data_IF_855924138579
#
_entry.id   IF_855924138579
#
_cell.length_a   1.000
_cell.length_b   1.000
_cell.length_c   1.000
_cell.angle_alpha   90.00
_cell.angle_beta   90.00
_cell.angle_gamma   90.00
#
_symmetry.space_group_name_H-M   'P 1'
#
loop_
_entity.id
_entity.type
_entity.pdbx_description
1 polymer ?
#
# COMPACT_ATOMS: atom_id res chain seq x y z
N UNK A 1 -63.06 -36.08 67.02
CA UNK A 1 -63.45 -35.58 66.32
C UNK A 1 -62.84 -35.26 65.13
N UNK A 2 -63.37 -35.51 63.76
CA UNK A 2 -62.38 -35.57 62.66
C UNK A 2 -61.45 -34.09 62.02
N UNK A 3 -60.50 -34.81 62.15
CA UNK A 3 -60.01 -33.65 60.08
C UNK A 3 -58.66 -34.56 59.81
N UNK A 4 -58.84 -35.26 58.77
CA UNK A 4 -57.75 -35.99 57.97
C UNK A 4 -56.80 -34.47 56.77
N UNK A 5 -55.73 -34.31 56.87
CA UNK A 5 -55.27 -33.53 55.91
C UNK A 5 -54.05 -34.29 55.11
N UNK A 6 -54.69 -34.51 53.66
CA UNK A 6 -53.76 -35.34 53.05
C UNK A 6 -52.49 -34.14 52.01
N UNK A 7 -51.36 -34.63 52.23
CA UNK A 7 -50.19 -33.77 51.13
C UNK A 7 -50.40 -33.83 49.68
N UNK A 8 -50.33 -33.32 49.34
CA UNK A 8 -50.26 -33.60 47.64
C UNK A 8 -48.45 -33.13 47.72
N UNK A 9 -48.22 -33.51 47.00
CA UNK A 9 -46.92 -33.49 46.07
C UNK A 9 -47.21 -32.61 44.73
N UNK A 10 -46.87 -31.91 44.50
CA UNK A 10 -47.06 -30.89 42.98
C UNK A 10 -45.82 -31.05 42.55
N UNK A 11 -45.65 -32.09 41.24
CA UNK A 11 -44.38 -31.86 39.99
C UNK A 11 -44.35 -31.12 39.66
N UNK A 12 -43.13 -30.15 39.88
CA UNK A 12 -42.86 -28.97 38.63
C UNK A 12 -42.42 -29.64 36.87
N UNK A 13 -43.36 -28.98 36.00
CA UNK A 13 -42.82 -29.36 34.84
C UNK A 13 -41.70 -28.40 34.54
N UNK A 14 -40.47 -28.76 34.39
CA UNK A 14 -39.58 -27.48 34.11
C UNK A 14 -39.96 -27.20 32.53
N UNK A 15 -40.13 -26.24 31.97
CA UNK A 15 -40.19 -25.83 30.61
C UNK A 15 -38.63 -25.73 29.80
N UNK A 16 -38.13 -26.37 29.24
CA UNK A 16 -36.88 -26.48 28.28
C UNK A 16 -36.93 -25.34 27.20
N UNK A 17 -36.71 -24.39 27.58
CA UNK A 17 -36.19 -22.79 26.17
C UNK A 17 -35.28 -23.35 25.61
N UNK A 18 -36.11 -23.97 24.58
CA UNK A 18 -34.70 -24.01 23.27
C UNK A 18 -34.32 -22.87 22.84
N UNK A 19 -33.29 -22.72 22.78
CA UNK A 19 -32.43 -21.13 22.33
C UNK A 19 -32.33 -21.56 20.59
N UNK A 20 -32.39 -20.29 20.12
CA UNK A 20 -32.88 -20.84 18.83
C UNK A 20 -31.35 -20.51 18.23
N UNK A 21 -30.68 -21.75 17.17
CA UNK A 21 -30.22 -21.96 16.62
C UNK A 21 -29.37 -20.36 15.72
N UNK A 22 -28.48 -19.93 16.56
CA UNK A 22 -27.70 -18.64 15.66
C UNK A 22 -27.17 -18.70 14.39
N UNK A 23 -28.22 -18.39 13.94
CA UNK A 23 -27.74 -18.41 12.06
C UNK A 23 -26.43 -17.82 12.04
N UNK A 24 -25.30 -18.36 11.60
CA UNK A 24 -24.30 -17.77 11.03
C UNK A 24 -24.30 -16.78 10.10
N UNK A 25 -24.02 -15.27 10.66
CA UNK A 25 -23.88 -14.45 9.31
C UNK A 25 -23.31 -14.72 8.58
N UNK A 26 -23.52 -14.72 7.30
CA UNK A 26 -22.33 -15.10 6.60
C UNK A 26 -21.47 -12.70 6.48
N UNK A 27 -20.32 -13.12 6.16
CA UNK A 27 -19.70 -11.64 6.66
C UNK A 27 -20.12 -10.70 5.23
N UNK A 28 -20.59 -9.78 5.76
CA UNK A 28 -21.22 -8.45 4.94
C UNK A 28 -20.14 -8.55 4.16
N UNK A 29 -19.97 -8.74 3.37
CA UNK A 29 -19.20 -7.90 1.90
C UNK A 29 -19.61 -7.02 1.68
N UNK A 30 -19.32 -5.79 2.19
CA UNK A 30 -19.78 -4.44 1.88
C UNK A 30 -18.26 -4.34 1.05
N UNK A 31 -18.06 -3.56 -0.50
CA UNK A 31 -17.03 -2.98 -0.91
C UNK A 31 -16.55 -2.50 -0.56
N UNK A 32 -15.35 -2.13 -0.35
CA UNK A 32 -14.02 -1.43 -0.14
C UNK A 32 -14.27 -0.54 -1.50
N UNK A 33 -14.51 0.99 -1.14
CA UNK A 33 -14.36 2.20 -2.17
C UNK A 33 -13.44 3.17 -2.09
N UNK A 34 -12.61 3.54 -2.88
CA UNK A 34 -12.07 4.67 -2.60
C UNK A 34 -12.31 5.54 -3.80
N UNK A 35 -11.68 6.82 -3.62
CA UNK A 35 -11.86 7.54 -4.91
C UNK A 35 -11.30 7.79 -5.72
N UNK A 36 -11.11 8.05 -7.00
CA UNK A 36 -10.22 8.02 -8.53
C UNK A 36 -10.78 8.99 -9.34
N UNK A 37 -9.49 9.56 -10.08
CA UNK A 37 -9.79 10.59 -11.57
C UNK A 37 -10.77 9.44 -12.58
N UNK A 38 -11.91 9.86 -13.15
CA UNK A 38 -11.50 9.36 -14.61
C UNK A 38 -11.68 10.33 -15.79
N UNK A 39 -10.72 10.18 -16.90
CA UNK A 39 -10.57 10.71 -17.65
C UNK A 39 -11.08 10.61 -19.20
N UNK A 40 -12.14 9.59 -18.94
CA UNK A 40 -12.35 9.08 -20.38
C UNK A 40 -12.11 7.86 -20.83
N UNK A 41 -10.92 7.48 -20.52
CA UNK A 41 -10.68 6.32 -20.84
C UNK A 41 -9.99 5.57 -19.81
N UNK A 42 -9.29 6.12 -18.55
CA UNK A 42 -8.42 4.83 -17.46
C UNK A 42 -9.22 5.79 -15.80
N UNK A 43 -9.20 5.31 -15.13
CA UNK A 43 -8.86 5.78 -13.30
C UNK A 43 -7.41 5.62 -12.93
N UNK A 44 -7.46 6.81 -12.57
CA UNK A 44 -6.56 7.37 -11.62
C UNK A 44 -6.25 7.52 -9.85
N UNK A 45 -5.59 6.78 -9.29
CA UNK A 45 -5.50 6.93 -7.97
C UNK A 45 -5.88 8.47 -7.80
N UNK A 46 -6.30 9.16 -6.82
CA UNK A 46 -5.86 10.38 -5.70
C UNK A 46 -4.86 10.06 -5.33
N UNK A 47 -3.90 11.14 -5.71
CA UNK A 47 -2.46 11.39 -4.62
C UNK A 47 -2.45 12.24 -3.37
N UNK A 48 -1.30 11.12 -3.08
CA UNK A 48 -1.38 12.43 -1.31
C UNK A 48 -0.62 14.03 -1.88
N UNK A 49 -1.22 14.95 -2.19
CA UNK A 49 -0.79 15.84 -2.35
C UNK A 49 -0.57 16.90 -1.13
N UNK A 50 -0.92 16.63 0.11
CA UNK A 50 -1.10 16.84 1.06
C UNK A 50 0.56 16.99 1.68
N UNK A 51 1.04 15.40 1.49
CA UNK A 51 2.20 15.03 2.40
C UNK A 51 3.20 14.54 1.35
N UNK A 52 3.11 14.94 0.19
CA UNK A 52 4.31 14.40 -0.86
C UNK A 52 4.95 15.75 -1.19
N UNK A 53 6.43 15.34 -0.94
CA UNK A 53 7.51 16.76 -0.83
C UNK A 53 8.54 15.62 -1.69
N UNK A 54 8.64 16.08 -3.15
CA UNK A 54 9.76 15.95 -4.00
C UNK A 54 11.25 15.73 -3.81
N UNK A 55 11.37 16.59 -2.97
CA UNK A 55 13.04 16.80 -2.17
C UNK A 55 13.60 15.75 -1.53
N UNK A 56 11.94 15.56 -0.68
CA UNK A 56 12.24 14.09 0.53
C UNK A 56 11.92 13.34 -0.05
N UNK A 57 10.89 12.88 -1.20
CA UNK A 57 10.69 11.48 -1.57
C UNK A 57 11.99 11.29 -2.80
N UNK A 58 12.90 11.65 -3.07
CA UNK A 58 14.43 11.64 -3.32
C UNK A 58 14.76 10.68 -2.72
N UNK A 59 16.29 9.71 -3.12
CA UNK A 59 16.85 8.89 -2.92
C UNK A 59 16.12 7.51 -3.44
N UNK A 60 17.29 6.57 -2.28
CA UNK A 60 16.73 4.98 -2.46
C UNK A 60 15.23 4.80 -1.56
N UNK A 61 14.48 3.63 -2.67
CA UNK A 61 13.50 3.12 -2.15
C UNK A 61 13.79 1.31 -2.10
N UNK A 62 13.31 0.65 -1.73
CA UNK A 62 13.36 -0.87 -1.57
C UNK A 62 11.74 -1.10 -1.81
N UNK A 63 11.29 -2.18 -2.45
CA UNK A 63 10.21 -2.50 -3.26
C UNK A 63 9.79 -3.72 -2.13
N UNK A 64 9.21 -3.56 -1.16
CA UNK A 64 9.14 -4.57 -0.26
C UNK A 64 7.86 -5.54 -0.03
N UNK A 65 7.03 -4.84 -0.75
CA UNK A 65 5.71 -5.79 -1.34
C UNK A 65 5.16 -4.87 -3.04
N UNK A 66 4.47 -5.68 -3.62
CA UNK A 66 3.44 -5.11 -4.54
C UNK A 66 3.53 -6.05 -5.99
N UNK A 67 2.80 -5.76 -6.83
CA UNK A 67 2.49 -6.61 -8.56
C UNK A 67 4.34 -6.64 -8.39
N UNK A 68 4.01 -7.81 -9.40
CA UNK A 68 5.04 -8.08 -10.24
C UNK A 68 5.31 -7.17 -11.68
N UNK A 69 6.48 -6.40 -11.84
CA UNK A 69 6.43 -5.61 -13.13
C UNK A 69 7.06 -6.96 -13.98
N UNK A 70 7.04 -6.75 -15.30
CA UNK A 70 7.70 -7.96 -16.20
C UNK A 70 9.05 -7.82 -15.85
N UNK A 71 9.96 -6.75 -15.75
CA UNK A 71 11.33 -6.28 -16.10
C UNK A 71 12.09 -6.76 -14.61
N UNK A 72 10.97 -7.06 -13.41
CA UNK A 72 11.45 -7.46 -12.02
C UNK A 72 10.98 -8.81 -11.46
N UNK A 73 10.39 -9.79 -12.73
CA UNK A 73 9.73 -11.13 -12.34
C UNK A 73 11.34 -12.23 -12.18
N UNK A 74 10.93 -12.70 -11.00
CA UNK A 74 11.92 -13.57 -10.47
C UNK A 74 13.14 -12.96 -10.23
N UNK A 75 12.85 -11.21 -9.83
CA UNK A 75 14.34 -10.80 -8.79
C UNK A 75 13.93 -10.69 -7.51
N UNK A 76 15.07 -11.19 -6.59
CA UNK A 76 14.96 -10.37 -4.98
C UNK A 76 15.65 -8.93 -4.95
N UNK A 77 15.36 -8.58 -3.75
CA UNK A 77 16.28 -7.27 -3.14
C UNK A 77 15.86 -6.08 -4.11
N UNK A 78 14.91 -5.88 -4.51
CA UNK A 78 14.53 -4.49 -5.73
C UNK A 78 14.60 -3.62 -5.14
N UNK A 79 14.82 -2.62 -5.83
CA UNK A 79 14.94 -1.43 -5.43
C UNK A 79 15.25 -0.65 -6.42
N UNK A 80 14.92 0.85 -5.88
CA UNK A 80 14.49 2.41 -6.93
C UNK A 80 15.31 3.53 -6.20
N UNK A 81 16.07 4.04 -6.79
CA UNK A 81 17.08 5.27 -6.82
C UNK A 81 16.35 6.15 -7.56
N UNK A 82 15.98 7.13 -6.52
CA UNK A 82 15.25 8.63 -7.70
C UNK A 82 16.67 9.90 -7.26
N UNK A 83 16.53 11.09 -8.33
CA UNK A 83 17.28 11.67 -8.13
C UNK A 83 16.98 12.96 -9.37
N UNK A 84 17.17 14.09 -8.89
CA UNK A 84 16.39 15.15 -9.34
C UNK A 84 17.59 15.17 -10.70
N UNK A 85 17.26 15.76 -11.94
CA UNK A 85 17.85 15.95 -13.27
C UNK A 85 17.98 17.70 -13.43
N UNK A 86 19.16 18.05 -14.03
CA UNK A 86 18.85 19.59 -14.25
C UNK A 86 17.58 20.11 -15.02
N UNK A 87 17.31 19.67 -15.81
CA UNK A 87 15.78 19.65 -16.25
C UNK A 87 14.60 19.71 -15.80
N UNK A 88 14.49 19.46 -14.09
CA UNK A 88 13.58 19.26 -13.48
C UNK A 88 12.19 17.94 -13.63
N UNK A 89 13.19 17.18 -14.42
CA UNK A 89 12.70 15.67 -14.10
C UNK A 89 13.32 14.65 -12.96
N UNK A 90 12.84 13.55 -13.12
CA UNK A 90 13.89 12.78 -12.07
C UNK A 90 13.84 11.48 -12.91
N UNK A 91 15.57 11.27 -12.74
CA UNK A 91 16.15 10.48 -12.89
C UNK A 91 15.82 8.85 -12.01
N UNK A 92 14.89 8.00 -12.87
CA UNK A 92 14.99 6.53 -12.07
C UNK A 92 15.76 5.68 -12.61
N UNK A 93 16.52 5.08 -11.22
CA UNK A 93 17.43 4.01 -11.62
C UNK A 93 16.66 2.90 -10.88
N UNK A 94 16.36 1.30 -11.03
CA UNK A 94 15.76 0.59 -10.59
C UNK A 94 16.98 -0.51 -10.59
N UNK A 95 17.17 -1.33 -9.56
CA UNK A 95 18.38 -2.74 -9.69
C UNK A 95 16.96 -3.84 -8.86
N UNK A 96 17.87 -4.58 -8.87
CA UNK A 96 17.17 -6.19 -8.64
C UNK A 96 18.59 -7.46 -8.97
N UNK A 97 18.52 -8.44 -7.87
CA UNK A 97 18.76 -9.55 -7.95
C UNK A 97 18.27 -10.88 -8.38
N UNK A 98 19.11 -11.21 -9.52
CA UNK A 98 18.62 -12.41 -10.39
C UNK A 98 19.51 -13.86 -10.41
N UNK A 99 19.34 -14.20 -9.91
CA UNK A 99 20.19 -15.91 -10.13
C UNK A 99 21.89 -15.52 -9.97
N UNK A 100 21.59 -14.35 -8.62
CA UNK A 100 23.21 -14.06 -8.01
C UNK A 100 23.84 -12.77 -9.19
N UNK A 101 22.60 -12.71 -10.26
CA UNK A 101 23.41 -11.27 -10.76
C UNK A 101 22.67 -9.95 -10.68
N UNK A 102 23.30 -8.31 -10.92
CA UNK A 102 22.83 -7.49 -10.63
C UNK A 102 21.51 -7.20 -12.40
N UNK A 103 20.76 -7.05 -12.00
CA UNK A 103 19.69 -6.50 -13.13
C UNK A 103 19.73 -4.95 -13.32
N UNK A 104 19.60 -4.25 -13.87
CA UNK A 104 19.31 -2.82 -13.99
C UNK A 104 18.98 -2.10 -15.03
N UNK A 105 17.90 -0.56 -14.69
CA UNK A 105 16.78 -0.24 -15.51
C UNK A 105 17.19 1.46 -15.14
N UNK A 106 17.23 2.06 -16.23
CA UNK A 106 17.36 3.64 -16.03
C UNK A 106 16.87 4.07 -17.16
N UNK A 107 15.47 5.24 -16.28
CA UNK A 107 14.68 5.37 -16.97
C UNK A 107 14.18 7.03 -16.37
N UNK A 108 13.44 7.91 -16.80
CA UNK A 108 13.37 9.24 -16.22
C UNK A 108 11.40 9.39 -16.10
N UNK A 109 11.09 9.67 -14.86
CA UNK A 109 10.03 10.04 -14.70
C UNK A 109 9.78 11.84 -15.19
N UNK A 110 8.92 12.78 -15.11
CA UNK A 110 8.28 13.49 -15.65
C UNK A 110 6.67 14.27 -15.03
N UNK A 111 7.17 14.87 -14.37
CA UNK A 111 5.78 15.30 -13.59
C UNK A 111 4.87 15.74 -14.87
N UNK A 112 3.74 15.58 -14.12
CA UNK A 112 2.39 15.66 -15.42
C UNK A 112 1.77 16.83 -14.69
N UNK A 113 1.53 18.06 -15.72
CA UNK A 113 0.90 19.16 -16.18
C UNK A 113 -0.47 19.11 -14.80
N UNK A 114 -0.78 19.57 -13.99
CA UNK A 114 -1.18 20.02 -13.31
C UNK A 114 -2.91 20.37 -13.82
N UNK A 115 -2.63 21.28 -15.02
CA UNK A 115 -4.05 21.42 -15.89
C UNK A 115 -5.09 20.02 -16.20
N UNK A 116 -3.96 19.06 -16.12
CA UNK A 116 -5.05 17.94 -16.48
C UNK A 116 -6.14 17.63 -15.47
N UNK A 117 -5.73 17.47 -14.34
CA UNK A 117 -6.39 17.64 -13.25
C UNK A 117 -6.03 16.26 -12.68
N UNK A 118 -5.05 16.02 -12.97
CA UNK A 118 -4.51 13.72 -12.23
C UNK A 118 -3.80 14.43 -10.55
N UNK A 119 -3.48 15.15 -10.68
CA UNK A 119 -3.28 15.97 -9.13
C UNK A 119 -2.04 17.27 -9.32
N UNK A 120 -1.73 18.02 -8.11
CA UNK A 120 -0.86 18.88 -8.30
C UNK A 120 0.79 18.14 -8.07
N UNK A 121 0.34 17.90 -7.45
CA UNK A 121 1.99 16.81 -7.17
C UNK A 121 1.84 15.42 -6.90
N UNK A 122 3.01 14.19 -6.64
CA UNK A 122 2.98 12.98 -6.70
C UNK A 122 2.30 12.10 -7.66
N UNK A 123 2.40 12.79 -9.18
CA UNK A 123 1.94 12.08 -10.21
C UNK A 123 2.87 12.34 -11.14
N UNK A 124 3.15 11.12 -11.70
CA UNK A 124 4.29 11.13 -12.46
C UNK A 124 4.64 9.68 -13.94
N UNK A 125 5.15 10.61 -15.49
CA UNK A 125 4.99 9.97 -15.93
C UNK A 125 6.44 9.31 -16.19
N UNK A 126 6.57 7.78 -15.96
CA UNK A 126 7.91 7.25 -15.72
C UNK A 126 8.05 6.41 -16.90
N UNK A 127 8.68 6.35 -17.78
CA UNK A 127 9.84 6.05 -19.20
C UNK A 127 10.88 5.42 -18.79
N UNK A 128 10.81 3.89 -19.29
CA UNK A 128 12.32 3.24 -19.62
C UNK A 128 12.70 3.22 -21.10
N UNK A 129 14.14 3.08 -21.46
CA UNK A 129 14.20 2.74 -22.75
C UNK A 129 13.58 1.33 -23.17
N UNK A 130 13.00 1.50 -24.49
CA UNK A 130 12.28 0.25 -25.20
C UNK A 130 11.07 -0.24 -24.91
N UNK A 131 10.10 0.78 -23.26
CA UNK A 131 8.99 0.47 -23.34
C UNK A 131 8.07 1.49 -23.99
N UNK A 132 6.75 0.51 -24.49
CA UNK A 132 5.79 0.95 -25.52
C UNK A 132 5.05 1.87 -25.03
N UNK A 133 4.24 2.93 -25.62
CA UNK A 133 3.72 4.16 -25.30
C UNK A 133 2.38 2.58 -24.12
N UNK A 134 1.91 3.94 -23.24
CA UNK A 134 1.08 3.09 -21.92
C UNK A 134 0.00 3.34 -23.00
N UNK A 135 -1.09 2.80 -22.56
CA UNK A 135 -2.33 2.25 -22.59
C UNK A 135 -3.20 3.97 -22.35
N UNK A 136 -2.98 3.88 -21.19
CA UNK A 136 -3.67 5.17 -20.17
C UNK A 136 -2.61 6.57 -20.67
N UNK A 137 -2.94 7.71 -20.83
CA UNK A 137 -2.63 8.65 -21.58
C UNK A 137 -1.66 9.42 -20.32
N UNK A 138 -2.45 9.49 -18.73
CA UNK A 138 -2.22 10.41 -17.47
C UNK A 138 -0.68 9.63 -16.73
N UNK A 139 -0.70 10.00 -15.81
CA UNK A 139 0.13 9.52 -14.86
C UNK A 139 0.95 7.95 -14.74
N UNK A 140 1.75 7.24 -14.96
CA UNK A 140 1.60 5.47 -14.52
C UNK A 140 2.04 5.21 -13.70
N UNK A 141 2.52 6.16 -12.26
CA UNK A 141 3.11 6.46 -11.04
C UNK A 141 2.41 7.66 -10.12
N UNK A 142 1.64 7.23 -9.07
CA UNK A 142 0.59 7.78 -8.42
C UNK A 142 1.23 7.58 -6.90
N UNK A 143 2.25 8.75 -6.36
CA UNK A 143 1.91 8.47 -4.76
C UNK A 143 0.99 9.01 -4.14
N UNK A 144 -0.07 7.63 -3.58
CA UNK A 144 -0.93 7.66 -3.10
C UNK A 144 -1.60 7.88 -1.81
N UNK A 145 -0.34 7.64 -1.14
CA UNK A 145 -0.09 7.84 0.18
C UNK A 145 1.27 7.61 0.31
N UNK A 146 1.88 8.30 1.21
CA UNK A 146 3.32 8.28 1.89
C UNK A 146 3.00 8.53 3.47
N UNK A 147 4.32 7.89 4.20
CA UNK A 147 4.25 8.53 5.52
C UNK A 147 4.76 10.04 6.24
N UNK A 148 3.97 10.65 6.82
CA UNK A 148 4.38 11.68 7.45
C UNK A 148 5.45 11.51 8.29
N UNK A 149 6.63 12.70 8.40
CA UNK A 149 7.48 13.18 9.35
C UNK A 149 6.66 13.60 10.52
N UNK A 150 6.22 13.47 11.38
CA UNK A 150 5.79 14.35 12.52
C UNK A 150 6.43 15.20 13.47
N UNK A 151 7.09 15.78 12.67
CA UNK A 151 8.14 16.96 13.14
C UNK A 151 7.27 17.86 14.09
N UNK A 152 6.16 17.48 14.56
CA UNK A 152 5.37 18.62 15.27
C UNK A 152 5.18 18.14 16.74
N UNK A 153 6.22 17.78 16.98
CA UNK A 153 6.53 17.59 18.97
C UNK A 153 7.48 18.84 19.06
N UNK A 154 7.06 19.70 19.15
CA UNK A 154 7.55 21.25 19.93
C UNK A 154 7.33 20.98 21.42
N UNK A 155 7.49 19.75 22.18
CA UNK A 155 7.73 19.06 23.34
C UNK A 155 9.42 18.75 23.34
N UNK A 156 9.91 19.91 23.79
CA UNK A 156 11.66 19.76 24.23
C UNK A 156 11.82 18.48 25.28
N UNK A 157 11.38 17.41 25.58
CA UNK A 157 11.63 16.55 26.31
C UNK A 157 11.08 14.69 26.23
N UNK A 158 11.86 14.05 25.12
CA UNK A 158 12.21 13.03 25.40
C UNK A 158 13.35 12.94 23.96
N UNK A 159 14.40 12.46 23.96
CA UNK A 159 14.96 11.32 23.31
C UNK A 159 14.28 9.86 22.81
N UNK A 160 13.89 10.06 22.05
CA UNK A 160 12.94 9.16 21.56
C UNK A 160 13.53 8.65 20.10
N UNK A 161 14.53 7.96 19.97
CA UNK A 161 15.27 6.86 19.38
C UNK A 161 14.75 6.45 18.26
N UNK A 162 13.35 6.25 18.39
CA UNK A 162 12.16 5.96 17.35
C UNK A 162 11.84 6.75 15.97
N UNK A 163 12.24 8.42 16.16
CA UNK A 163 12.57 9.09 15.18
C UNK A 163 12.99 8.89 14.33
N UNK A 164 12.78 7.89 13.20
CA UNK A 164 13.52 8.60 11.84
C UNK A 164 12.17 7.46 10.76
N UNK A 165 12.20 8.84 10.11
CA UNK A 165 11.61 8.75 8.91
C UNK A 165 10.44 8.26 7.60
N UNK A 166 9.71 9.07 7.39
CA UNK A 166 8.78 8.53 6.47
C UNK A 166 8.95 7.24 5.72
N UNK A 167 8.65 6.01 6.45
CA UNK A 167 9.34 5.01 6.11
C UNK A 167 9.11 4.21 5.05
N UNK A 168 7.65 4.42 4.41
CA UNK A 168 6.71 3.77 3.35
C UNK A 168 6.20 4.38 2.27
N UNK A 169 6.04 4.19 1.25
CA UNK A 169 5.34 4.78 0.40
C UNK A 169 4.19 4.11 -0.73
N UNK A 170 2.87 3.98 -0.65
CA UNK A 170 2.06 3.00 -1.64
C UNK A 170 1.96 4.12 -3.46
N UNK A 171 2.41 3.44 -3.83
CA UNK A 171 3.08 4.43 -5.40
C UNK A 171 1.58 3.00 -6.13
N UNK A 172 1.07 3.55 -6.95
CA UNK A 172 0.21 2.98 -7.96
C UNK A 172 -0.04 3.49 -9.08
N UNK A 173 -0.61 2.72 -10.04
CA UNK A 173 -0.06 3.10 -11.52
C UNK A 173 -2.07 3.05 -12.02
N UNK A 174 -1.93 3.84 -13.13
CA UNK A 174 -3.19 4.03 -13.67
C UNK A 174 -4.28 3.17 -13.60
N UNK A 175 -5.68 2.54 -13.41
CA UNK A 175 -6.70 1.50 -13.36
C UNK A 175 -6.16 0.71 -12.12
N UNK A 176 -5.59 0.77 -11.25
CA UNK A 176 -4.72 0.45 -10.06
C UNK A 176 -4.10 -1.37 -10.65
N UNK A 177 -3.36 -1.25 -11.47
CA UNK A 177 -3.14 -2.28 -12.34
C UNK A 177 -1.84 -2.39 -11.50
N UNK A 178 -1.08 -1.84 -10.75
CA UNK A 178 0.21 -2.20 -9.97
C UNK A 178 0.31 -1.20 -9.18
N UNK A 179 0.39 -2.39 -8.17
CA UNK A 179 1.42 -1.57 -7.11
C UNK A 179 2.78 -1.94 -6.63
N UNK A 180 3.37 -0.33 -6.11
CA UNK A 180 4.79 -0.98 -5.39
C UNK A 180 4.78 -0.11 -4.10
N UNK A 181 4.77 -1.34 -2.90
CA UNK A 181 5.05 -0.50 -1.67
C UNK A 181 5.96 -0.80 -1.51
N UNK A 182 6.70 0.86 -0.69
CA UNK A 182 8.16 0.87 -1.23
C UNK A 182 8.68 1.19 0.37
N UNK A 183 9.60 1.31 0.53
CA UNK A 183 10.39 1.44 2.42
C UNK A 183 11.66 1.58 2.20
N UNK A 184 12.12 3.17 2.98
CA UNK A 184 13.49 3.61 3.38
C UNK A 184 14.22 2.19 3.77
N UNK A 185 13.49 1.37 4.68
CA UNK A 185 14.36 0.38 5.44
C UNK A 185 14.35 -0.94 4.19
N UNK A 186 15.55 -1.67 4.21
CA UNK A 186 15.03 -2.81 3.64
C UNK A 186 14.68 -3.92 3.67
N UNK A 187 14.69 -3.68 5.63
CA UNK A 187 13.96 -5.19 5.88
C UNK A 187 13.23 -4.72 6.66
N UNK A 188 12.24 -4.15 6.88
CA UNK A 188 11.47 -3.21 7.72
C UNK A 188 10.49 -4.46 8.21
N UNK A 189 9.78 -4.19 9.80
CA UNK A 189 8.96 -5.40 10.55
C UNK A 189 8.00 -5.94 9.09
N UNK A 190 7.63 -7.38 9.17
CA UNK A 190 6.82 -7.91 8.35
C UNK A 190 5.29 -7.30 9.00
N UNK A 191 4.90 -6.94 10.77
CA UNK A 191 3.69 -6.07 10.87
C UNK A 191 3.66 -4.49 9.90
N UNK A 192 4.63 -3.64 9.83
CA UNK A 192 4.30 -2.46 8.88
C UNK A 192 4.44 -3.09 7.66
N UNK A 193 4.94 -3.64 7.00
CA UNK A 193 4.18 -4.37 5.67
C UNK A 193 2.97 -4.80 5.38
N UNK A 194 2.58 -5.56 6.65
CA UNK A 194 0.85 -5.77 6.47
C UNK A 194 0.23 -4.69 6.82
N UNK A 195 0.15 -3.84 7.61
CA UNK A 195 -0.81 -2.59 7.80
C UNK A 195 -0.93 -1.57 6.40
N UNK A 196 0.91 -1.31 5.77
CA UNK A 196 0.44 -0.78 4.52
C UNK A 196 0.12 -1.73 3.39
N UNK A 197 -0.06 -2.62 3.34
CA UNK A 197 -0.63 -4.03 2.71
C UNK A 197 -1.94 -3.53 2.93
N UNK A 198 -2.29 -3.81 4.05
CA UNK A 198 -3.78 -3.32 4.67
C UNK A 198 -4.62 -1.68 4.15
N UNK A 199 -3.52 -1.11 4.08
CA UNK A 199 -4.09 0.13 3.32
C UNK A 199 -4.28 0.46 1.93
N UNK A 200 -2.98 0.09 1.28
CA UNK A 200 -2.88 -0.08 -0.13
C UNK A 200 -4.45 -0.74 -0.54
N UNK A 201 -4.74 -1.82 0.13
CA UNK A 201 -5.91 -2.52 -0.15
C UNK A 201 -7.38 -1.78 -0.09
N UNK A 202 -7.42 -0.86 0.90
CA UNK A 202 -8.55 0.14 1.38
C UNK A 202 -8.24 1.02 0.45
N UNK A 203 -7.66 1.38 0.28
CA UNK A 203 -6.99 2.53 -1.60
C UNK A 203 -6.68 2.01 -2.88
N UNK A 204 -7.49 0.74 -2.57
CA UNK A 204 -8.19 0.06 -4.11
C UNK A 204 -7.04 -0.77 -4.53
N UNK A 205 -5.82 -0.98 -4.45
CA UNK A 205 -5.21 -1.92 -4.81
C UNK A 205 -6.18 -3.76 -5.02
N UNK A 206 -5.73 -4.32 -6.11
CA UNK A 206 -6.18 -5.25 -6.18
C UNK A 206 -5.42 -6.46 -5.76
N UNK A 207 -5.35 -7.45 -4.13
CA UNK A 207 -4.63 -7.68 -3.54
C UNK A 207 -3.96 -9.41 -4.30
N UNK A 208 -5.11 -9.72 -5.11
CA UNK A 208 -5.02 -11.09 -6.11
C UNK A 208 -3.24 -11.41 -6.21
N UNK A 209 -2.47 -10.07 -7.11
CA UNK A 209 -1.34 -10.32 -7.73
C UNK A 209 -0.35 -9.77 -6.89
N UNK A 210 -0.27 -9.46 -5.70
CA UNK A 210 0.72 -8.56 -4.78
C UNK A 210 0.85 -9.73 -3.94
N UNK A 211 2.59 -9.63 -4.04
CA UNK A 211 3.69 -10.41 -3.63
C UNK A 211 4.60 -9.50 -2.45
N UNK A 212 5.03 -10.33 -1.28
CA UNK A 212 6.34 -9.60 -0.65
C UNK A 212 7.10 -10.09 -1.10
N UNK A 213 8.10 -8.92 -1.64
CA UNK A 213 9.38 -8.96 -2.12
C UNK A 213 10.88 -9.32 -1.18
N UNK A 214 11.27 -10.41 -1.87
CA UNK A 214 12.63 -10.83 -0.76
C UNK A 214 13.83 -9.84 -0.78
N UNK A 215 13.72 -9.22 0.31
CA UNK A 215 14.95 -8.16 0.83
C UNK A 215 16.17 -8.75 1.75
N UNK A 216 16.30 -9.94 1.80
CA UNK A 216 17.86 -10.74 2.92
C UNK A 216 18.76 -11.52 1.86
N UNK A 217 19.79 -10.82 2.22
CA UNK A 217 20.96 -11.37 1.62
C UNK A 217 21.44 -11.14 0.52
N UNK A 218 21.01 -9.79 0.45
CA UNK A 218 21.40 -8.77 -0.80
C UNK A 218 22.64 -9.01 -1.18
N UNK A 219 23.37 -8.89 -2.61
CA UNK A 219 24.57 -8.30 -2.88
C UNK A 219 24.58 -7.00 -3.87
N UNK A 220 24.01 -7.13 -3.60
CA UNK A 220 23.94 -5.35 -5.08
C UNK A 220 22.60 -4.66 -4.05
N UNK A 221 22.92 -3.59 -3.56
CA UNK A 221 22.03 -2.75 -2.79
C UNK A 221 23.05 -1.47 -2.71
#
# INVERSE_FOLDING_TARGET
MLTSTLLLLGASLGSVVASPLRRRQAPSQTPVVTDATYDGQCYYPKPDEDDFELDEYVGRWYQVAGTVAPFTAGCKCIFAEYSLNANGTVRVFNGCELDGQEITIEGTATAVNEDLGYGEDGVFRVQFPGQPEPECPGPNYIVQDIEQDDDDDDDDDDDDDDSNDGNFAIVQASNFSTLFLLSRQQNPPSSQIDAWLERARLLGTNMTDVIRIDQTNCQFT
#
